data_IF_572111266725
#
_entry.id   IF_572111266725
#
_cell.length_a   1.000
_cell.length_b   1.000
_cell.length_c   1.000
_cell.angle_alpha   90.00
_cell.angle_beta   90.00
_cell.angle_gamma   90.00
#
_symmetry.space_group_name_H-M   'P 1'
#
loop_
_entity.id
_entity.type
_entity.pdbx_description
1 polymer ?
#
# COMPACT_ATOMS: atom_id res chain seq x y z
N UNK A 1 -31.18 29.16 -2.43
CA UNK A 1 -30.02 28.68 -1.19
C UNK A 1 -28.85 29.44 -2.02
N UNK A 2 -28.19 30.43 -1.31
CA UNK A 2 -27.29 31.50 -1.62
C UNK A 2 -26.24 31.38 -0.67
N UNK A 3 -25.20 30.39 -1.27
CA UNK A 3 -24.39 30.67 -0.40
C UNK A 3 -23.39 31.11 -0.61
N UNK A 4 -22.35 32.12 0.19
CA UNK A 4 -21.43 33.12 -0.24
C UNK A 4 -20.42 32.25 0.02
N UNK A 5 -19.60 31.22 0.60
CA UNK A 5 -18.31 30.94 -0.02
C UNK A 5 -17.99 29.50 0.79
N UNK A 6 -17.81 28.55 0.29
CA UNK A 6 -17.30 26.77 0.68
C UNK A 6 -15.44 26.64 0.64
N UNK A 7 -15.51 26.37 1.52
CA UNK A 7 -14.04 25.96 1.98
C UNK A 7 -13.66 24.82 2.77
N UNK A 8 -12.70 23.82 1.86
CA UNK A 8 -11.94 22.57 2.03
C UNK A 8 -13.14 21.68 2.23
N UNK A 9 -13.38 21.24 0.77
CA UNK A 9 -13.78 19.42 0.29
C UNK A 9 -12.72 18.64 0.56
N UNK A 10 -11.53 18.66 0.68
CA UNK A 10 -10.47 17.51 0.75
C UNK A 10 -9.81 17.38 1.93
N UNK A 11 -9.58 15.87 2.28
CA UNK A 11 -8.40 15.69 3.81
C UNK A 11 -7.27 15.45 3.13
N UNK A 12 -5.93 15.84 3.95
CA UNK A 12 -5.02 15.00 3.45
C UNK A 12 -4.86 14.12 4.69
N UNK A 13 -4.50 12.85 4.12
CA UNK A 13 -4.20 11.38 4.80
C UNK A 13 -2.77 11.06 4.48
N UNK A 14 -2.49 10.10 5.76
CA UNK A 14 -0.90 9.61 5.68
C UNK A 14 -1.88 8.77 4.92
N UNK A 15 -0.71 8.13 3.78
CA UNK A 15 -0.73 6.94 2.55
C UNK A 15 -0.83 6.21 3.33
N UNK A 16 -1.39 4.43 3.37
CA UNK A 16 -1.31 3.06 3.61
C UNK A 16 -1.70 2.27 2.82
N UNK A 17 -1.73 2.74 1.95
CA UNK A 17 -2.23 1.52 0.40
C UNK A 17 -0.98 0.67 0.14
N UNK A 18 -1.44 -0.57 0.07
CA UNK A 18 -0.79 -1.69 -0.28
C UNK A 18 0.44 -1.50 -0.90
N UNK A 19 1.85 -1.74 -0.25
CA UNK A 19 3.10 -1.43 -0.81
C UNK A 19 3.99 0.28 -0.64
N UNK A 20 2.98 0.60 -0.01
CA UNK A 20 3.30 2.35 0.78
C UNK A 20 4.09 1.65 1.79
N UNK A 21 5.47 2.70 2.21
CA UNK A 21 6.18 1.80 3.12
C UNK A 21 5.12 3.13 4.21
N UNK A 22 5.68 2.93 5.37
CA UNK A 22 5.21 4.16 6.73
C UNK A 22 6.48 5.41 6.70
N UNK A 23 7.33 5.24 6.01
CA UNK A 23 8.54 6.04 5.89
C UNK A 23 9.52 5.12 4.88
N UNK A 24 10.68 6.14 4.29
CA UNK A 24 11.74 5.99 3.78
C UNK A 24 12.61 6.67 4.75
N UNK A 25 13.40 5.82 4.47
CA UNK A 25 14.69 6.27 5.61
C UNK A 25 15.90 6.30 4.82
N UNK A 26 16.84 7.73 4.88
CA UNK A 26 18.28 7.26 4.47
C UNK A 26 19.06 8.60 5.46
N UNK A 27 20.18 8.55 4.61
CA UNK A 27 21.22 9.61 6.09
C UNK A 27 21.96 10.36 4.70
N UNK A 28 22.56 11.75 4.62
CA UNK A 28 23.60 12.36 4.14
C UNK A 28 24.70 12.69 4.61
N UNK A 29 25.82 12.40 4.62
CA UNK A 29 27.05 12.89 4.96
C UNK A 29 27.38 14.58 4.94
N UNK A 30 27.83 15.58 5.97
CA UNK A 30 27.60 16.49 5.77
C UNK A 30 28.89 17.34 5.45
N UNK A 31 29.74 16.28 5.58
CA UNK A 31 31.45 16.24 5.06
C UNK A 31 31.52 16.05 3.61
N UNK A 32 31.17 15.20 3.42
CA UNK A 32 31.45 14.82 1.90
C UNK A 32 30.33 15.12 0.84
N UNK A 33 29.30 14.77 1.19
CA UNK A 33 27.51 14.88 0.72
C UNK A 33 27.20 13.27 0.27
N UNK A 34 28.00 12.44 0.67
CA UNK A 34 27.84 10.87 0.43
C UNK A 34 26.32 10.74 1.26
N UNK A 35 25.67 9.73 0.21
CA UNK A 35 23.87 9.52 0.31
C UNK A 35 24.11 7.94 1.03
N UNK A 36 23.22 7.62 1.92
CA UNK A 36 23.05 6.08 2.23
C UNK A 36 21.90 5.59 1.35
N UNK A 37 22.29 4.15 1.10
CA UNK A 37 21.37 3.56 0.15
C UNK A 37 19.63 4.33 1.46
N UNK A 38 18.32 3.77 0.59
CA UNK A 38 17.07 4.12 1.18
C UNK A 38 16.25 2.65 1.37
N UNK A 39 15.56 2.50 2.92
CA UNK A 39 15.08 1.95 3.68
C UNK A 39 13.88 2.22 3.89
N UNK A 40 12.95 1.35 3.64
CA UNK A 40 11.44 1.46 3.49
C UNK A 40 11.32 0.49 5.30
N UNK A 41 10.44 1.31 6.23
CA UNK A 41 9.88 1.18 7.30
C UNK A 41 11.52 0.84 8.34
N UNK A 42 12.55 0.59 8.14
CA UNK A 42 13.66 0.39 9.15
C UNK A 42 14.77 1.81 9.05
N UNK A 43 15.07 2.23 9.65
CA UNK A 43 15.85 3.18 9.84
C UNK A 43 17.41 2.48 10.00
N UNK A 44 17.49 1.05 10.76
CA UNK A 44 18.80 0.88 11.58
C UNK A 44 19.97 0.29 10.59
N UNK A 45 19.55 0.19 9.38
CA UNK A 45 20.49 -0.16 8.14
C UNK A 45 21.42 1.62 7.74
N UNK A 46 20.70 2.53 7.91
CA UNK A 46 20.81 3.81 7.40
C UNK A 46 22.15 4.02 8.22
N UNK A 47 21.41 3.69 10.20
CA UNK A 47 22.48 4.11 10.99
C UNK A 47 23.83 3.59 11.26
N UNK A 48 23.88 2.01 10.48
CA UNK A 48 24.76 1.33 10.16
C UNK A 48 25.93 1.81 9.06
N UNK A 49 24.99 2.36 8.01
CA UNK A 49 26.11 2.67 7.15
C UNK A 49 26.49 3.76 7.50
N UNK A 50 26.00 5.15 8.49
CA UNK A 50 26.58 6.25 9.06
C UNK A 50 27.80 5.63 9.81
N UNK A 51 27.65 4.93 10.89
CA UNK A 51 29.03 4.26 11.57
C UNK A 51 30.12 3.53 10.45
N UNK A 52 29.82 2.96 9.34
CA UNK A 52 30.68 2.55 8.60
C UNK A 52 31.16 3.77 7.74
N UNK A 53 30.84 4.76 7.61
CA UNK A 53 31.16 5.94 6.79
C UNK A 53 32.30 6.22 7.43
N UNK A 54 32.10 6.69 9.38
CA UNK A 54 32.80 6.97 9.84
C UNK A 54 34.27 6.35 10.35
N UNK A 55 33.98 4.91 10.07
CA UNK A 55 35.03 3.87 10.53
C UNK A 55 36.15 4.29 9.21
N UNK A 56 35.58 4.13 7.98
CA UNK A 56 36.45 4.50 6.81
C UNK A 56 36.96 6.25 6.71
N UNK A 57 36.21 7.26 7.09
CA UNK A 57 36.25 8.13 7.34
C UNK A 57 36.69 8.68 8.31
N UNK A 58 37.14 9.09 9.53
CA UNK A 58 36.94 9.16 10.80
C UNK A 58 36.49 11.05 11.23
N UNK A 59 36.95 11.96 10.00
CA UNK A 59 36.81 13.06 10.12
C UNK A 59 34.60 13.58 9.86
N UNK A 60 34.29 12.59 8.93
CA UNK A 60 32.97 12.45 8.33
C UNK A 60 32.16 12.23 9.59
N UNK A 61 32.10 13.49 10.87
CA UNK A 61 31.01 12.98 12.03
C UNK A 61 30.25 13.41 12.21
N UNK A 62 29.40 14.47 11.03
CA UNK A 62 27.86 15.10 10.78
C UNK A 62 27.26 14.04 9.52
N UNK A 63 25.70 13.68 10.57
CA UNK A 63 25.12 13.39 9.35
C UNK A 63 23.34 14.22 9.14
N UNK A 64 23.04 13.77 8.24
CA UNK A 64 21.84 14.78 7.86
C UNK A 64 20.61 13.54 7.84
N UNK A 65 20.26 12.85 9.00
CA UNK A 65 19.15 11.64 8.76
C UNK A 65 17.79 12.58 8.11
N UNK A 66 17.01 12.01 6.96
CA UNK A 66 15.96 12.25 6.69
C UNK A 66 15.02 10.84 6.25
N UNK A 67 13.63 11.24 6.54
CA UNK A 67 12.50 10.53 6.52
C UNK A 67 11.87 11.14 6.06
N UNK A 68 11.16 10.30 4.57
CA UNK A 68 10.15 10.67 3.72
C UNK A 68 8.42 10.06 3.62
N UNK A 69 7.93 10.53 3.55
CA UNK A 69 6.44 9.62 4.11
C UNK A 69 5.78 10.42 2.52
N UNK A 70 4.88 9.31 2.63
CA UNK A 70 3.46 9.20 1.26
C UNK A 70 2.30 10.18 1.81
N UNK A 71 1.94 10.75 1.74
CA UNK A 71 0.60 11.45 2.06
C UNK A 71 -0.27 11.37 0.30
N UNK A 72 -2.08 11.16 0.55
CA UNK A 72 -2.87 11.45 -0.02
C UNK A 72 -3.73 12.32 0.05
N UNK A 73 -4.00 13.21 -0.80
CA UNK A 73 -5.02 14.20 -0.28
C UNK A 73 -6.89 13.75 -1.01
N UNK A 74 -7.57 13.37 -0.22
CA UNK A 74 -8.88 12.53 -0.19
C UNK A 74 -9.66 13.57 -0.34
N UNK A 75 -10.85 13.41 -0.93
CA UNK A 75 -12.48 14.33 -0.81
C UNK A 75 -13.09 13.35 0.61
N UNK A 76 -13.33 14.59 1.16
CA UNK A 76 -14.25 14.63 2.29
C UNK A 76 -15.17 13.54 2.27
N UNK A 77 -15.23 12.74 3.09
CA UNK A 77 -16.39 11.84 3.05
C UNK A 77 -17.71 12.86 3.51
N UNK A 78 -18.80 12.84 2.57
CA UNK A 78 -19.82 13.35 2.60
C UNK A 78 -20.63 12.57 3.97
N UNK A 79 -21.12 13.12 5.67
CA UNK A 79 -21.56 12.36 6.60
C UNK A 79 -22.56 11.52 6.10
N UNK A 80 -23.44 11.88 5.16
CA UNK A 80 -25.24 11.12 5.11
C UNK A 80 -24.56 10.44 3.33
N UNK A 81 -23.16 10.05 3.33
CA UNK A 81 -22.76 9.22 2.08
C UNK A 81 -23.47 7.84 2.85
N UNK A 82 -24.07 6.76 1.94
CA UNK A 82 -24.33 5.41 2.19
C UNK A 82 -23.39 4.12 2.60
N UNK A 83 -23.56 3.84 3.29
CA UNK A 83 -21.83 2.63 3.34
C UNK A 83 -21.44 2.06 2.02
N UNK A 84 -20.51 1.73 1.89
CA UNK A 84 -20.19 1.24 -0.02
C UNK A 84 -20.88 -0.64 0.61
N UNK A 85 -21.82 -1.06 -0.29
CA UNK A 85 -22.62 -1.69 -0.58
C UNK A 85 -21.27 -2.86 -0.28
N UNK A 86 -21.82 -3.90 0.89
CA UNK A 86 -21.00 -4.73 1.08
C UNK A 86 -20.06 -5.89 -0.16
N UNK A 87 -18.98 -6.02 -0.06
CA UNK A 87 -18.43 -6.63 -0.92
C UNK A 87 -19.12 -8.14 -1.35
N UNK A 88 -19.98 -7.99 -2.34
CA UNK A 88 -20.33 -9.44 -2.74
C UNK A 88 -19.35 -10.40 -3.16
N UNK A 89 -18.12 -10.70 -2.17
CA UNK A 89 -17.72 -12.00 -2.46
C UNK A 89 -18.53 -13.08 -2.68
N UNK A 90 -19.18 -13.35 -3.59
CA UNK A 90 -20.20 -14.17 -4.15
C UNK A 90 -19.35 -15.16 -5.19
N UNK A 91 -18.24 -15.34 -4.18
CA UNK A 91 -17.47 -16.82 -5.34
C UNK A 91 -18.63 -17.65 -5.76
N UNK A 92 -19.47 -17.71 -5.85
CA UNK A 92 -20.61 -18.74 -6.27
C UNK A 92 -21.58 -18.24 -7.32
N UNK A 93 -21.06 -17.04 -8.46
CA UNK A 93 -21.84 -16.64 -9.57
C UNK A 93 -22.46 -17.89 -10.43
N UNK A 94 -23.32 -17.65 -11.65
CA UNK A 94 -23.60 -18.42 -12.08
C UNK A 94 -22.84 -19.68 -13.04
N UNK A 95 -21.96 -19.18 -13.14
CA UNK A 95 -20.59 -20.26 -13.70
C UNK A 95 -20.91 -21.69 -13.18
N UNK A 96 -20.54 -21.21 -11.12
CA UNK A 96 -20.36 -22.35 -10.66
C UNK A 96 -21.78 -23.45 -10.33
N UNK A 97 -23.23 -22.26 -10.62
CA UNK A 97 -24.42 -23.25 -10.99
C UNK A 97 -24.39 -24.00 -12.52
N UNK A 98 -23.68 -23.57 -13.16
CA UNK A 98 -23.31 -24.05 -14.57
C UNK A 98 -22.86 -25.27 -14.51
N UNK A 99 -21.56 -25.55 -14.12
CA UNK A 99 -20.67 -26.15 -13.73
C UNK A 99 -20.91 -27.65 -13.16
N UNK A 100 -21.56 -26.91 -11.67
CA UNK A 100 -22.13 -28.53 -10.95
C UNK A 100 -23.37 -28.95 -11.38
N UNK A 101 -24.21 -28.54 -12.43
CA UNK A 101 -25.14 -29.25 -13.28
C UNK A 101 -24.39 -29.39 -14.57
N UNK A 102 -23.24 -29.39 -15.16
CA UNK A 102 -22.70 -30.11 -16.17
C UNK A 102 -22.20 -31.66 -15.47
N UNK A 103 -21.59 -31.46 -14.54
CA UNK A 103 -21.15 -32.49 -13.58
C UNK A 103 -21.95 -33.80 -13.21
N UNK A 104 -23.11 -33.25 -12.99
CA UNK A 104 -24.51 -34.09 -12.65
C UNK A 104 -24.93 -35.00 -14.15
N UNK A 105 -24.80 -33.77 -15.12
CA UNK A 105 -25.69 -34.56 -16.20
C UNK A 105 -24.55 -35.81 -16.81
N UNK A 106 -22.94 -35.38 -16.72
CA UNK A 106 -21.92 -36.14 -17.24
C UNK A 106 -22.13 -37.53 -16.28
N UNK A 107 -22.47 -37.80 -15.11
CA UNK A 107 -22.51 -38.33 -14.23
C UNK A 107 -23.32 -39.88 -14.65
N UNK A 108 -24.19 -38.96 -14.62
CA UNK A 108 -25.90 -40.24 -14.72
C UNK A 108 -25.34 -40.57 -16.91
N UNK A 109 -24.73 -40.05 -17.43
CA UNK A 109 -24.44 -40.66 -18.58
C UNK A 109 -23.32 -41.80 -19.13
N UNK A 110 -22.24 -41.46 -18.01
CA UNK A 110 -21.31 -42.43 -17.93
C UNK A 110 -21.75 -43.82 -17.93
N UNK A 111 -23.04 -44.71 -17.16
CA UNK A 111 -23.47 -46.33 -17.13
C UNK A 111 -24.01 -46.29 -18.20
N UNK A 112 -24.63 -45.20 -18.69
CA UNK A 112 -25.46 -45.35 -20.04
C UNK A 112 -24.44 -45.73 -21.74
N UNK A 113 -23.33 -45.66 -21.45
CA UNK A 113 -22.42 -45.87 -22.51
C UNK A 113 -21.40 -46.74 -22.69
N UNK A 114 -21.40 -47.57 -21.92
CA UNK A 114 -20.92 -48.63 -21.32
C UNK A 114 -21.71 -50.36 -21.57
N UNK A 115 -22.78 -50.00 -21.94
CA UNK A 115 -23.26 -51.52 -22.10
C UNK A 115 -23.94 -52.11 -23.74
#
# INVERSE_FOLDING_TARGET
MTEIVKSADWVLTKERGSGVPEGIHGAECMACGANSPLFDDDALPVAVWSIQHVQEHPEHTLFLARTESHWRVVPRPDEDSPPPPPDSGGVFGPVFVGLMCLLTALSGFLPAALN
#
